data_IF_131342466188
#
_entry.id   IF_131342466188
#
_cell.length_a   1.000
_cell.length_b   1.000
_cell.length_c   1.000
_cell.angle_alpha   90.00
_cell.angle_beta   90.00
_cell.angle_gamma   90.00
#
_symmetry.space_group_name_H-M   'P 1'
#
loop_
_entity.id
_entity.type
_entity.pdbx_description
1 polymer ?
#
# COMPACT_ATOMS: atom_id res chain seq x y z
N UNK A 1 -6.38 24.17 -15.16
CA UNK A 1 -6.60 22.87 -15.25
C UNK A 1 -5.27 22.47 -15.87
N UNK A 2 -5.00 21.05 -15.92
CA UNK A 2 -3.63 20.67 -16.67
C UNK A 2 -4.12 20.34 -17.67
N UNK A 3 -3.58 20.86 -18.92
CA UNK A 3 -4.38 20.74 -20.15
C UNK A 3 -3.54 19.43 -20.68
N UNK A 4 -4.15 18.79 -21.27
CA UNK A 4 -3.43 17.26 -21.62
C UNK A 4 -3.24 17.64 -22.85
N UNK A 5 -2.50 17.56 -23.59
CA UNK A 5 -1.99 17.82 -25.16
C UNK A 5 -2.34 16.35 -25.89
N UNK A 6 -4.12 15.81 -25.64
CA UNK A 6 -4.14 14.63 -26.02
C UNK A 6 -4.35 14.72 -27.83
N UNK A 7 -4.78 15.73 -28.25
CA UNK A 7 -4.77 15.56 -29.68
C UNK A 7 -3.41 15.97 -30.48
N UNK A 8 -2.38 16.20 -29.32
CA UNK A 8 -0.62 15.75 -30.08
C UNK A 8 -0.54 14.02 -29.83
N UNK A 9 -0.59 13.87 -28.66
CA UNK A 9 -0.47 12.07 -28.56
C UNK A 9 -1.35 11.69 -29.72
N UNK A 10 -2.57 12.04 -29.86
CA UNK A 10 -3.32 11.12 -30.99
C UNK A 10 -2.51 11.58 -32.34
N UNK A 11 -2.16 12.76 -32.85
CA UNK A 11 -1.35 12.78 -33.50
C UNK A 11 0.02 12.00 -34.03
N UNK A 12 0.32 12.06 -32.68
CA UNK A 12 1.56 11.49 -33.05
C UNK A 12 1.54 10.00 -33.59
N UNK A 13 1.00 9.11 -32.68
CA UNK A 13 0.42 7.82 -32.88
C UNK A 13 -0.10 7.28 -33.83
N UNK A 14 -0.93 8.37 -34.80
CA UNK A 14 -1.52 8.42 -36.16
C UNK A 14 -0.61 8.37 -37.00
N UNK A 15 0.46 9.05 -36.93
CA UNK A 15 1.54 9.56 -38.02
C UNK A 15 2.80 8.38 -38.06
N UNK A 16 2.73 8.01 -36.46
CA UNK A 16 3.67 6.88 -36.36
C UNK A 16 3.54 5.62 -37.26
N UNK A 17 2.19 5.41 -36.88
CA UNK A 17 1.68 4.03 -37.53
C UNK A 17 1.32 4.22 -39.42
N UNK A 18 1.75 5.96 -39.61
CA UNK A 18 1.06 5.99 -41.01
C UNK A 18 -0.23 5.85 -41.09
N UNK A 19 -1.22 6.17 -40.51
CA UNK A 19 -2.45 6.41 -40.33
C UNK A 19 -3.23 7.09 -41.10
N UNK A 20 -3.96 7.59 -42.12
CA UNK A 20 -4.89 8.64 -42.50
C UNK A 20 -5.87 9.24 -41.63
N UNK A 21 -6.19 10.20 -41.81
CA UNK A 21 -6.99 10.86 -40.73
C UNK A 21 -8.60 10.82 -41.25
N UNK A 22 -8.75 10.34 -42.13
CA UNK A 22 -9.84 9.69 -42.64
C UNK A 22 -9.90 7.99 -42.42
N UNK A 23 -8.66 7.17 -42.29
CA UNK A 23 -8.79 5.67 -41.64
C UNK A 23 -8.83 6.12 -40.01
N UNK A 24 -8.53 7.00 -39.62
CA UNK A 24 -8.55 7.25 -37.90
C UNK A 24 -9.83 7.25 -37.96
N UNK A 25 -10.80 8.48 -38.36
CA UNK A 25 -12.05 8.81 -38.17
C UNK A 25 -13.15 7.91 -38.56
N UNK A 26 -12.90 6.77 -39.65
CA UNK A 26 -13.51 5.95 -40.64
C UNK A 26 -14.60 5.13 -38.92
N UNK A 27 -15.96 5.06 -38.85
CA UNK A 27 -16.81 4.66 -38.34
C UNK A 27 -16.86 5.38 -36.52
N UNK A 28 -15.89 6.32 -36.50
CA UNK A 28 -16.01 6.89 -34.97
C UNK A 28 -16.35 8.70 -35.19
N UNK A 29 -15.81 9.29 -36.32
CA UNK A 29 -16.34 10.59 -36.34
C UNK A 29 -16.33 11.32 -37.84
N UNK A 30 -15.96 12.85 -38.01
CA UNK A 30 -15.63 12.74 -39.14
C UNK A 30 -13.68 13.21 -39.48
N UNK A 31 -13.55 13.11 -40.77
CA UNK A 31 -12.06 13.42 -40.91
C UNK A 31 -11.83 14.95 -40.08
N UNK A 32 -12.70 15.72 -40.80
CA UNK A 32 -12.27 17.32 -40.14
C UNK A 32 -12.74 17.44 -38.25
N UNK A 33 -13.39 16.55 -37.30
CA UNK A 33 -13.15 16.49 -36.02
C UNK A 33 -12.00 16.18 -35.84
N UNK A 34 -11.34 15.07 -36.28
CA UNK A 34 -9.87 14.33 -36.06
C UNK A 34 -8.95 15.64 -36.64
N UNK A 35 -8.81 16.66 -37.47
CA UNK A 35 -8.17 17.43 -37.56
C UNK A 35 -8.16 18.47 -36.92
N UNK A 36 -9.26 18.77 -36.24
CA UNK A 36 -9.44 19.80 -34.66
C UNK A 36 -8.71 19.16 -33.71
N UNK A 37 -9.25 17.90 -33.51
CA UNK A 37 -8.78 16.98 -32.38
C UNK A 37 -7.54 17.09 -32.27
N UNK A 38 -6.29 16.53 -33.42
CA UNK A 38 -4.80 16.37 -33.30
C UNK A 38 -4.66 18.10 -33.21
N UNK A 39 -4.90 19.35 -33.14
CA UNK A 39 -4.36 20.44 -33.06
C UNK A 39 -5.50 21.34 -31.86
N UNK A 40 -5.59 20.53 -30.71
CA UNK A 40 -6.20 20.35 -29.44
C UNK A 40 -7.26 21.80 -30.08
N UNK A 41 -8.34 22.18 -30.86
CA UNK A 41 -8.98 23.07 -31.17
C UNK A 41 -10.03 22.43 -30.30
N UNK A 42 -10.63 20.79 -30.24
CA UNK A 42 -11.60 20.99 -29.79
C UNK A 42 -11.14 19.58 -28.84
N UNK A 43 -11.75 19.54 -27.78
CA UNK A 43 -11.67 17.83 -26.95
C UNK A 43 -13.13 16.79 -27.67
N UNK A 44 -12.21 15.80 -27.77
CA UNK A 44 -13.64 14.34 -28.58
C UNK A 44 -14.42 14.41 -26.98
N UNK A 45 -15.56 14.36 -27.11
CA UNK A 45 -16.49 13.16 -25.86
C UNK A 45 -15.49 12.28 -25.40
N UNK A 46 -15.98 11.76 -24.56
CA UNK A 46 -15.06 10.29 -23.84
C UNK A 46 -15.06 9.23 -24.75
N UNK A 47 -16.43 9.12 -25.09
CA UNK A 47 -16.43 7.93 -26.01
C UNK A 47 -15.60 7.95 -27.35
N UNK A 48 -16.09 9.20 -27.86
CA UNK A 48 -14.59 9.44 -29.29
C UNK A 48 -13.40 8.86 -28.79
N UNK A 49 -12.63 9.88 -27.64
CA UNK A 49 -12.28 9.22 -27.01
C UNK A 49 -11.38 7.40 -27.24
N UNK A 50 -12.42 7.13 -26.56
CA UNK A 50 -12.03 6.13 -26.19
C UNK A 50 -12.07 4.97 -27.67
N UNK A 51 -12.60 5.25 -28.60
CA UNK A 51 -12.59 4.83 -29.57
C UNK A 51 -11.53 4.75 -30.54
N UNK A 52 -11.16 6.12 -30.29
CA UNK A 52 -9.78 6.33 -30.95
C UNK A 52 -8.60 5.65 -29.85
N UNK A 53 -8.31 5.51 -29.17
CA UNK A 53 -7.89 4.80 -28.18
C UNK A 53 -7.18 3.36 -28.82
N UNK A 54 -8.30 2.81 -28.83
CA UNK A 54 -9.00 1.30 -28.95
C UNK A 54 -8.25 1.50 -30.81
N UNK A 55 -9.02 2.45 -31.58
CA UNK A 55 -8.22 2.32 -32.73
C UNK A 55 -6.86 2.13 -33.28
N UNK A 56 -5.70 2.61 -32.14
CA UNK A 56 -4.83 3.61 -31.83
C UNK A 56 -3.71 2.01 -31.42
N UNK A 57 -4.59 1.43 -30.42
CA UNK A 57 -3.74 0.40 -29.68
C UNK A 57 -3.54 0.53 -28.85
N UNK A 58 -4.36 1.34 -27.77
CA UNK A 58 -3.56 2.13 -26.86
C UNK A 58 -4.87 2.15 -25.61
N UNK A 59 -3.97 2.35 -24.75
CA UNK A 59 -5.26 2.77 -23.24
C UNK A 59 -5.39 4.49 -23.20
N UNK A 60 -6.40 4.78 -22.92
CA UNK A 60 -6.56 5.85 -22.75
C UNK A 60 -5.68 6.49 -21.51
N UNK A 61 -4.78 6.34 -21.05
CA UNK A 61 -3.75 6.57 -19.95
C UNK A 61 -3.21 7.42 -20.71
N UNK A 62 -2.27 6.12 -21.95
CA UNK A 62 -1.28 6.69 -23.07
C UNK A 62 -1.80 7.72 -23.53
N UNK A 63 -2.95 7.92 -24.22
CA UNK A 63 -3.37 9.83 -24.88
C UNK A 63 -3.38 10.89 -23.93
N UNK A 64 -3.26 10.68 -22.28
CA UNK A 64 -3.34 11.72 -21.54
C UNK A 64 -2.13 11.81 -21.28
N UNK A 65 -0.93 11.36 -21.57
CA UNK A 65 0.42 11.18 -21.43
C UNK A 65 0.63 10.60 -20.15
N UNK A 66 -0.30 9.96 -19.29
CA UNK A 66 0.00 9.31 -18.16
C UNK A 66 1.55 8.77 -17.96
N UNK A 67 1.78 8.21 -19.19
CA UNK A 67 3.13 7.48 -19.61
C UNK A 67 4.45 7.78 -19.78
N UNK A 68 4.35 9.45 -19.89
CA UNK A 68 5.91 9.90 -20.16
C UNK A 68 6.13 11.12 -20.38
N UNK A 69 5.76 11.60 -19.26
CA UNK A 69 6.29 13.21 -19.22
C UNK A 69 7.43 13.81 -18.28
N UNK A 70 8.81 14.34 -18.67
CA UNK A 70 9.36 14.08 -17.36
C UNK A 70 9.12 14.80 -16.21
N UNK A 71 8.03 15.66 -16.30
CA UNK A 71 7.31 16.26 -15.08
C UNK A 71 6.52 15.04 -14.32
N UNK A 72 5.95 14.14 -14.51
CA UNK A 72 5.35 13.19 -14.04
C UNK A 72 6.40 11.91 -13.64
N UNK A 73 7.32 12.12 -14.57
CA UNK A 73 8.08 10.99 -13.69
C UNK A 73 8.74 11.08 -12.88
N UNK A 74 9.08 12.73 -12.42
CA UNK A 74 9.92 13.43 -11.12
C UNK A 74 9.12 13.46 -10.35
N UNK A 75 7.68 13.63 -10.42
CA UNK A 75 6.97 13.14 -9.64
C UNK A 75 6.30 12.21 -8.77
N UNK A 76 5.93 11.15 -9.67
CA UNK A 76 6.81 9.85 -9.36
C UNK A 76 7.76 9.12 -8.47
N UNK A 77 8.81 9.68 -9.17
CA UNK A 77 10.01 9.00 -8.78
C UNK A 77 10.57 9.62 -7.18
N UNK A 78 9.98 11.07 -6.93
CA UNK A 78 10.04 11.97 -5.60
C UNK A 78 8.68 11.69 -4.70
N UNK A 79 7.51 11.09 -5.21
CA UNK A 79 6.84 9.84 -3.90
C UNK A 79 7.43 8.29 -3.57
N UNK A 80 7.85 7.94 -4.99
CA UNK A 80 8.93 6.87 -4.11
C UNK A 80 9.84 6.81 -3.77
N UNK A 81 10.68 7.80 -3.67
CA UNK A 81 11.96 8.22 -3.04
C UNK A 81 11.38 8.49 -1.35
N UNK A 82 10.79 9.44 -1.10
CA UNK A 82 9.72 9.82 0.19
C UNK A 82 9.56 8.84 0.74
N UNK A 83 8.62 7.82 0.13
CA UNK A 83 8.45 6.59 0.62
C UNK A 83 9.16 5.77 0.95
N UNK A 84 10.59 5.31 0.04
CA UNK A 84 11.21 4.63 0.50
C UNK A 84 11.84 5.28 1.71
N UNK A 85 12.66 6.30 1.86
CA UNK A 85 13.16 7.09 3.62
C UNK A 85 12.51 7.15 4.25
N UNK A 86 10.67 6.89 4.33
CA UNK A 86 10.02 6.71 5.23
C UNK A 86 10.10 5.14 6.03
N UNK A 87 9.98 4.25 4.82
CA UNK A 87 10.25 2.70 5.34
C UNK A 87 11.62 2.15 5.69
N UNK A 88 12.48 3.11 5.27
CA UNK A 88 13.77 2.82 5.87
C UNK A 88 14.09 3.24 7.37
N UNK A 89 13.09 4.33 7.40
CA UNK A 89 12.90 4.56 9.01
C UNK A 89 14.28 6.48 8.94
N UNK A 90 14.41 6.72 7.51
CA UNK A 90 15.42 7.92 7.64
C UNK A 90 14.14 9.09 7.38
N UNK A 91 13.38 9.45 9.19
CA UNK A 91 12.22 10.21 8.71
C UNK A 91 12.87 11.62 8.71
N UNK A 92 14.24 12.11 9.03
CA UNK A 92 14.56 13.42 8.96
C UNK A 92 15.00 13.72 7.67
N UNK A 93 15.28 12.73 6.40
CA UNK A 93 15.75 13.02 5.13
C UNK A 93 14.53 13.26 4.17
N UNK A 94 13.11 12.17 4.74
CA UNK A 94 12.34 11.99 3.77
C UNK A 94 11.34 13.50 4.18
N UNK A 95 11.73 14.43 5.54
CA UNK A 95 11.31 15.25 6.20
C UNK A 95 11.83 16.56 5.74
N UNK A 96 13.20 16.71 4.59
CA UNK A 96 13.88 17.47 4.21
C UNK A 96 13.18 17.43 2.62
N UNK A 97 13.24 15.96 2.23
CA UNK A 97 12.55 15.91 0.49
C UNK A 97 10.86 16.65 0.53
N UNK A 98 9.73 16.17 1.55
CA UNK A 98 8.97 16.88 1.83
C UNK A 98 8.63 17.96 1.72
N UNK A 99 9.81 18.95 2.23
CA UNK A 99 9.90 20.24 3.02
C UNK A 99 10.24 20.99 0.99
N UNK A 100 10.86 20.47 0.28
CA UNK A 100 11.49 20.97 -0.83
C UNK A 100 10.67 20.66 -2.11
N UNK A 101 9.64 19.69 -1.75
CA UNK A 101 8.28 19.36 -2.81
C UNK A 101 7.22 20.37 -2.60
N UNK A 102 6.84 20.60 -1.07
CA UNK A 102 6.45 21.86 -1.06
C UNK A 102 6.31 23.02 -1.32
N UNK A 103 7.39 23.48 -1.95
CA UNK A 103 7.71 24.39 -2.26
C UNK A 103 7.71 24.21 -4.21
N UNK A 104 7.88 23.38 -4.48
CA UNK A 104 7.65 22.85 -5.79
C UNK A 104 6.57 23.19 -6.67
N UNK A 105 6.36 23.72 -7.60
CA UNK A 105 4.70 23.98 -8.04
C UNK A 105 4.13 22.82 -9.03
N UNK A 106 5.03 22.24 -9.41
CA UNK A 106 5.13 20.53 -9.36
C UNK A 106 3.76 19.97 -8.17
N UNK A 107 4.05 20.18 -7.19
CA UNK A 107 3.06 19.55 -6.19
C UNK A 107 2.07 20.19 -5.54
N UNK A 108 1.33 20.96 -6.80
CA UNK A 108 0.57 21.97 -6.06
C UNK A 108 -0.86 21.02 -6.09
N UNK A 109 -1.46 20.68 -7.07
CA UNK A 109 -2.35 19.52 -7.02
C UNK A 109 -2.89 19.09 -5.71
N UNK A 110 -3.96 18.82 -5.26
CA UNK A 110 -4.95 18.59 -3.86
C UNK A 110 -4.55 17.26 -3.01
N UNK A 111 -4.51 16.41 -4.69
CA UNK A 111 -3.97 15.10 -4.17
C UNK A 111 -2.60 14.69 -3.78
N UNK A 112 -1.35 15.63 -4.46
CA UNK A 112 0.33 15.59 -3.95
C UNK A 112 -0.15 16.44 -2.87
N UNK A 113 -0.56 17.49 -2.69
CA UNK A 113 -0.59 18.27 -0.90
C UNK A 113 -1.10 17.23 -0.33
N UNK A 114 -2.31 16.47 -0.16
CA UNK A 114 -2.35 15.42 0.44
C UNK A 114 -1.32 13.99 0.82
N UNK A 115 -0.93 13.86 -0.49
CA UNK A 115 0.25 12.92 -0.20
C UNK A 115 0.97 13.61 0.39
N UNK A 116 1.93 14.58 0.20
CA UNK A 116 3.06 14.88 1.27
C UNK A 116 2.55 15.78 2.60
N UNK A 117 1.03 15.76 2.86
CA UNK A 117 1.09 16.31 4.59
C UNK A 117 0.74 14.83 5.29
N UNK A 118 0.13 13.84 4.25
CA UNK A 118 0.00 12.65 5.02
C UNK A 118 1.42 11.77 5.49
N UNK A 119 2.46 12.14 4.47
CA UNK A 119 4.16 11.72 4.78
C UNK A 119 4.63 12.43 5.68
N UNK A 120 4.39 13.70 5.49
CA UNK A 120 5.05 14.46 6.72
C UNK A 120 4.37 14.28 8.41
N UNK A 121 3.18 14.31 8.57
CA UNK A 121 2.26 13.61 9.42
C UNK A 121 2.90 12.09 9.93
N UNK A 122 3.32 11.64 9.33
CA UNK A 122 4.09 10.11 9.74
C UNK A 122 5.46 10.26 9.91
N UNK A 123 6.10 11.07 9.43
CA UNK A 123 7.66 11.64 9.88
C UNK A 123 7.95 12.64 10.77
N UNK A 124 6.87 13.08 11.40
CA UNK A 124 6.54 13.84 12.33
C UNK A 124 6.13 13.26 13.71
N UNK A 125 5.42 12.12 13.28
CA UNK A 125 5.15 11.26 14.55
C UNK A 125 6.62 10.28 15.03
N UNK A 126 7.12 9.81 14.04
CA UNK A 126 8.11 8.27 14.07
C UNK A 126 9.13 9.51 14.64
N UNK A 127 9.62 11.06 14.56
CA UNK A 127 10.34 11.49 15.11
C UNK A 127 10.24 11.33 16.90
N UNK A 128 9.05 10.84 17.41
CA UNK A 128 8.46 11.21 18.63
C UNK A 128 8.58 12.77 18.80
N UNK A 129 8.92 13.78 18.44
CA UNK A 129 8.64 15.55 18.39
C UNK A 129 7.61 15.85 19.42
N UNK A 130 6.42 15.17 18.75
CA UNK A 130 5.40 15.78 18.86
C UNK A 130 4.33 15.03 18.15
N UNK A 131 3.59 14.01 18.86
CA UNK A 131 2.29 12.73 18.40
C UNK A 131 1.55 13.35 18.08
N UNK A 132 0.99 14.46 18.93
CA UNK A 132 -0.89 15.13 18.22
C UNK A 132 -0.78 16.01 17.19
N UNK A 133 0.45 16.64 16.53
CA UNK A 133 1.04 17.15 15.32
C UNK A 133 1.17 16.04 14.14
N UNK A 134 1.54 15.28 14.41
CA UNK A 134 1.22 13.87 13.27
C UNK A 134 -0.06 13.69 13.12
N UNK A 135 -1.15 13.42 14.07
CA UNK A 135 -2.53 13.17 13.93
C UNK A 135 -3.26 14.44 13.36
N UNK A 136 -2.81 15.69 14.08
CA UNK A 136 -3.18 16.95 13.14
C UNK A 136 -3.09 16.79 11.55
N UNK A 137 -1.95 16.71 11.08
CA UNK A 137 -1.39 16.56 9.74
C UNK A 137 -2.30 15.66 8.78
N UNK A 138 -2.25 14.43 9.69
CA UNK A 138 -3.20 13.12 8.78
C UNK A 138 -4.89 13.32 8.84
N UNK A 139 -5.02 14.26 9.78
CA UNK A 139 -6.68 15.10 9.74
C UNK A 139 -6.84 15.90 8.47
N UNK A 140 -5.71 16.46 8.62
CA UNK A 140 -6.19 17.79 7.69
C UNK A 140 -5.50 17.18 6.40
N UNK A 141 -4.66 15.70 5.64
CA UNK A 141 -4.85 15.23 4.70
C UNK A 141 -5.99 14.49 4.50
N UNK A 142 -7.12 14.00 5.81
CA UNK A 142 -7.98 13.71 4.80
C UNK A 142 -8.79 14.37 4.64
N UNK A 143 -8.98 15.98 5.36
CA UNK A 143 -9.78 16.70 4.92
C UNK A 143 -10.03 17.49 3.55
N UNK A 144 -8.55 17.05 2.68
CA UNK A 144 -8.48 17.68 1.61
C UNK A 144 -8.98 16.67 -0.05
N UNK A 145 -9.58 15.46 0.39
CA UNK A 145 -9.74 14.55 -0.93
C UNK A 145 -11.51 15.02 -1.21
N UNK A 146 -11.24 14.70 -2.07
CA UNK A 146 -12.34 15.30 -2.89
C UNK A 146 -13.49 15.01 -2.84
N UNK A 147 -13.63 13.45 -2.26
CA UNK A 147 -14.66 12.60 -2.12
C UNK A 147 -15.80 13.12 -0.80
N UNK A 148 -16.86 12.17 -0.64
CA UNK A 148 -18.15 13.02 0.22
C UNK A 148 -17.99 11.92 1.69
N UNK A 149 -18.47 11.92 2.46
CA UNK A 149 -18.45 11.15 3.59
C UNK A 149 -19.21 9.72 3.63
N UNK A 150 -19.90 9.95 2.32
CA UNK A 150 -20.60 8.39 1.76
C UNK A 150 -19.72 7.74 0.76
N UNK A 151 -18.21 7.60 0.57
CA UNK A 151 -17.57 7.20 -0.62
C UNK A 151 -16.08 7.51 -0.44
N UNK A 152 -15.07 6.54 -0.03
CA UNK A 152 -14.02 6.60 0.62
C UNK A 152 -12.97 5.93 -0.48
N UNK A 153 -11.47 6.92 -0.52
CA UNK A 153 -11.31 6.34 -1.76
C UNK A 153 -9.26 5.70 -1.70
N UNK A 154 -9.16 5.04 -1.78
CA UNK A 154 -7.93 4.31 -1.39
C UNK A 154 -6.80 5.06 -0.53
N UNK A 155 -6.62 6.10 -1.01
CA UNK A 155 -5.96 7.33 0.25
C UNK A 155 -6.62 7.49 1.09
N UNK A 156 -7.67 7.63 1.26
CA UNK A 156 -8.51 7.98 2.37
C UNK A 156 -7.95 6.31 3.57
N UNK A 157 -8.59 5.62 3.01
CA UNK A 157 -7.77 4.09 3.83
C UNK A 157 -6.94 4.04 4.17
N UNK A 158 -5.63 4.35 3.23
CA UNK A 158 -4.21 4.16 3.55
C UNK A 158 -4.22 5.43 4.61
N UNK A 159 -4.56 6.88 4.78
CA UNK A 159 -4.40 7.92 5.70
C UNK A 159 -4.62 6.83 7.54
N UNK A 160 -6.28 6.64 7.05
CA UNK A 160 -7.07 5.80 7.94
C UNK A 160 -6.01 5.05 8.66
N UNK A 161 -5.04 3.85 7.94
CA UNK A 161 -4.35 3.01 8.08
C UNK A 161 -3.74 3.36 9.10
N UNK A 162 -2.88 4.80 8.57
CA UNK A 162 -1.69 5.16 9.44
C UNK A 162 -2.18 5.90 10.18
N UNK A 163 -3.38 6.22 10.78
CA UNK A 163 -3.59 6.99 11.97
C UNK A 163 -4.18 5.77 12.62
N UNK A 164 -4.66 4.36 12.74
CA UNK A 164 -4.85 3.35 13.26
C UNK A 164 -2.92 2.87 13.91
N UNK A 165 -2.05 2.76 13.24
CA UNK A 165 -1.04 2.45 12.95
C UNK A 165 -0.51 3.51 14.58
N UNK A 166 -0.44 4.84 14.28
CA UNK A 166 -0.47 6.05 15.31
C UNK A 166 -1.07 5.35 16.99
N UNK A 167 -2.18 5.30 16.53
CA UNK A 167 -3.10 4.71 17.96
C UNK A 167 -2.38 3.12 18.51
N UNK A 168 -2.08 2.28 17.52
CA UNK A 168 -1.57 1.26 18.13
C UNK A 168 0.09 1.20 18.64
N UNK A 169 0.32 1.94 18.55
CA UNK A 169 2.08 2.79 19.05
C UNK A 169 2.23 3.42 20.58
N UNK A 170 0.47 3.98 20.46
CA UNK A 170 0.14 4.81 21.94
C UNK A 170 -0.43 3.93 22.51
N UNK A 171 -0.30 2.30 22.61
CA UNK A 171 -0.94 1.13 23.23
C UNK A 171 -2.63 1.46 22.89
N UNK A 172 -3.04 2.34 22.38
CA UNK A 172 -4.60 2.52 22.18
C UNK A 172 -5.41 1.37 21.22
N UNK A 173 -4.88 0.11 21.78
CA UNK A 173 -5.35 -1.22 20.59
C UNK A 173 -7.23 -1.10 20.31
N UNK A 174 -7.75 -1.22 21.09
CA UNK A 174 -9.52 -0.86 21.35
C UNK A 174 -9.93 -0.04 19.79
N UNK A 175 -9.39 1.27 20.30
CA UNK A 175 -9.18 2.25 19.07
C UNK A 175 -9.22 2.14 17.99
N UNK A 176 -7.71 1.54 17.90
CA UNK A 176 -6.76 0.94 16.89
C UNK A 176 -7.92 -0.34 16.18
N UNK A 177 -8.47 -0.92 17.02
CA UNK A 177 -9.80 -2.42 16.10
C UNK A 177 -10.44 -1.50 15.76
N UNK A 178 -11.12 -0.27 16.16
CA UNK A 178 -12.08 0.23 15.61
C UNK A 178 -12.13 0.91 14.43
N UNK A 179 -11.32 1.55 14.19
CA UNK A 179 -10.84 1.83 13.12
C UNK A 179 -10.83 0.93 12.08
N UNK A 180 -9.84 -0.13 12.45
CA UNK A 180 -9.61 -1.14 11.17
C UNK A 180 -11.02 -1.91 10.98
N UNK A 181 -12.04 -1.77 11.81
CA UNK A 181 -13.57 -2.24 11.50
C UNK A 181 -13.93 -1.04 10.30
N UNK A 182 -14.21 -0.31 10.66
CA UNK A 182 -14.61 0.96 9.81
C UNK A 182 -14.03 0.39 8.54
N UNK A 183 -12.52 0.86 8.27
CA UNK A 183 -11.83 0.72 6.91
C UNK A 183 -12.61 -0.61 6.35
N UNK A 184 -12.35 -2.07 7.17
CA UNK A 184 -12.79 -3.09 6.34
C UNK A 184 -14.43 -3.11 6.39
N UNK A 185 -15.30 -2.29 6.56
CA UNK A 185 -16.86 -1.84 6.53
C UNK A 185 -16.78 -1.10 5.28
N UNK A 186 -15.63 0.15 4.88
CA UNK A 186 -15.85 0.51 3.42
C UNK A 186 -15.50 -0.05 3.17
N UNK A 187 -14.58 -0.83 2.43
CA UNK A 187 -13.85 -1.64 1.75
C UNK A 187 -15.05 -2.50 1.15
N UNK A 188 -15.91 -3.25 2.02
CA UNK A 188 -16.96 -4.18 0.71
C UNK A 188 -18.09 -2.98 0.73
N UNK A 189 -18.31 -1.79 0.68
CA UNK A 189 -18.72 -1.07 -0.05
C UNK A 189 -18.35 -0.71 -1.26
N UNK A 190 -16.75 -0.84 -1.89
CA UNK A 190 -16.46 -0.17 -2.60
C UNK A 190 -16.94 -0.56 -3.84
N UNK A 191 -16.70 -0.26 -4.90
CA UNK A 191 -17.50 -0.71 -6.30
C UNK A 191 -16.42 -1.68 -6.87
N UNK A 192 -15.09 -1.42 -7.15
CA UNK A 192 -13.83 -1.67 -7.26
C UNK A 192 -12.97 -3.21 -6.41
N UNK A 193 -12.88 -3.79 -6.48
CA UNK A 193 -11.16 -4.66 -5.63
C UNK A 193 -10.63 -3.39 -5.29
N UNK A 194 -9.80 -3.29 -4.41
CA UNK A 194 -8.63 -2.09 -3.84
C UNK A 194 -7.44 -3.06 -4.42
N UNK A 195 -6.59 -1.86 -4.66
CA UNK A 195 -5.05 -2.12 -5.00
C UNK A 195 -4.71 -3.19 -3.66
N UNK A 196 -3.64 -4.40 -4.34
CA UNK A 196 -3.61 -5.47 -3.39
C UNK A 196 -2.40 -5.35 -2.48
N UNK A 197 -1.68 -4.27 -2.30
CA UNK A 197 -0.60 -4.06 -1.67
C UNK A 197 -0.99 -3.23 -0.15
N UNK A 198 -1.94 -2.56 -0.94
CA UNK A 198 -2.85 -1.52 0.45
C UNK A 198 -3.70 -2.31 1.26
N UNK A 199 -4.28 -3.68 0.61
CA UNK A 199 -5.60 -4.50 1.07
C UNK A 199 -4.61 -5.19 2.20
N UNK A 200 -3.16 -5.89 1.69
CA UNK A 200 -2.47 -6.27 2.65
C UNK A 200 -1.31 -5.55 3.43
N UNK A 201 -1.48 -4.34 3.49
CA UNK A 201 -0.73 -3.70 4.74
C UNK A 201 -1.50 -3.68 5.41
N UNK A 202 -3.43 -3.65 5.12
CA UNK A 202 -4.36 -3.19 5.91
C UNK A 202 -5.03 -4.64 6.74
N UNK A 203 -4.35 -5.61 6.23
CA UNK A 203 -4.70 -6.81 7.32
C UNK A 203 -3.89 -7.57 7.79
N UNK A 204 -2.71 -6.97 7.38
CA UNK A 204 -1.44 -7.53 8.10
C UNK A 204 -1.07 -6.28 9.45
N UNK A 205 -1.23 -5.12 9.17
CA UNK A 205 -1.35 -3.88 10.65
C UNK A 205 -2.50 -4.37 11.42
N UNK A 206 -3.78 -4.64 10.84
CA UNK A 206 -4.83 -5.40 11.77
C UNK A 206 -4.82 -6.41 12.36
N UNK A 207 -3.84 -7.66 11.71
CA UNK A 207 -3.63 -8.57 12.59
C UNK A 207 -2.74 -8.96 13.80
N UNK A 208 -1.80 -7.71 13.36
CA UNK A 208 -0.67 -7.10 14.31
C UNK A 208 -1.25 -6.57 15.74
N UNK A 209 -2.55 -5.89 15.48
CA UNK A 209 -3.26 -5.17 16.91
C UNK A 209 -4.20 -6.22 17.32
N UNK A 210 -4.63 -7.07 16.51
CA UNK A 210 -5.41 -8.13 16.74
C UNK A 210 -5.06 -8.97 17.91
N UNK A 211 -3.48 -9.13 17.67
CA UNK A 211 -2.63 -9.92 18.42
C UNK A 211 -2.68 -9.27 19.74
N UNK A 212 -2.15 -8.11 19.52
CA UNK A 212 -2.31 -7.64 21.11
C UNK A 212 -3.07 -7.68 21.82
N UNK A 213 -4.26 -7.74 21.25
CA UNK A 213 -5.49 -7.50 22.18
C UNK A 213 -6.03 -9.02 22.50
N UNK A 214 -4.66 -10.14 22.37
CA UNK A 214 -4.85 -11.79 22.27
C UNK A 214 -6.15 -11.82 21.61
N UNK A 215 -6.63 -11.31 20.58
CA UNK A 215 -7.71 -12.28 19.60
C UNK A 215 -6.67 -12.94 18.54
N UNK A 216 -5.66 -13.91 18.59
CA UNK A 216 -5.30 -14.91 17.93
C UNK A 216 -5.75 -15.38 17.22
N UNK A 217 -6.83 -15.78 17.07
CA UNK A 217 -7.90 -16.53 16.20
C UNK A 217 -8.11 -15.29 14.67
N UNK A 218 -8.55 -14.37 14.98
CA UNK A 218 -8.63 -13.32 13.73
C UNK A 218 -7.40 -12.57 13.63
N UNK A 219 -6.17 -12.37 14.19
CA UNK A 219 -5.19 -12.40 14.00
C UNK A 219 -4.82 -13.38 12.98
N UNK A 220 -4.55 -14.27 13.13
CA UNK A 220 -4.28 -15.67 12.26
C UNK A 220 -5.31 -15.72 10.86
N UNK A 221 -6.39 -15.69 11.15
CA UNK A 221 -7.40 -15.37 9.49
C UNK A 221 -7.18 -14.04 8.98
N UNK A 222 -6.94 -12.90 9.56
CA UNK A 222 -6.33 -11.65 8.38
C UNK A 222 -5.20 -12.18 7.81
N UNK A 223 -4.05 -12.91 8.97
CA UNK A 223 -2.65 -13.09 7.93
C UNK A 223 -2.64 -14.29 6.90
N UNK A 224 -3.65 -15.36 7.39
CA UNK A 224 -4.08 -16.13 5.86
C UNK A 224 -4.69 -15.44 4.67
N UNK A 225 -5.61 -14.35 5.06
CA UNK A 225 -6.27 -13.36 3.68
C UNK A 225 -5.12 -12.90 3.41
N UNK A 226 -4.26 -12.25 3.61
CA UNK A 226 -3.03 -11.77 3.47
C UNK A 226 -2.12 -12.36 2.73
N UNK A 227 -1.98 -13.58 3.10
CA UNK A 227 -0.78 -14.33 2.10
C UNK A 227 -1.44 -15.17 1.23
N UNK A 228 -3.30 -15.63 1.01
CA UNK A 228 -3.56 -15.18 0.00
C UNK A 228 -3.99 -14.69 -1.31
N UNK A 229 -3.85 -12.94 -1.03
CA UNK A 229 -3.63 -11.60 -1.70
C UNK A 229 -2.27 -11.36 -2.31
N UNK A 230 -1.62 -12.04 -1.16
CA UNK A 230 -0.62 -12.02 -1.99
C UNK A 230 0.21 -13.16 -2.90
N UNK A 231 -0.64 -14.18 -2.94
CA UNK A 231 -0.22 -15.65 -3.29
C UNK A 231 -1.25 -15.41 -4.96
N UNK A 232 -2.60 -14.83 -5.07
CA UNK A 232 -3.49 -14.56 -6.00
C UNK A 232 -2.56 -13.18 -7.07
N UNK A 233 -1.92 -12.26 -6.09
CA UNK A 233 -1.72 -10.97 -7.10
C UNK A 233 0.16 -11.12 -7.57
N UNK A 234 0.56 -12.57 -7.45
CA UNK A 234 2.19 -12.31 -7.10
C UNK A 234 2.92 -11.72 -6.61
N UNK A 235 2.45 -10.80 -5.50
CA UNK A 235 3.41 -10.26 -4.83
C UNK A 235 3.98 -11.13 -3.66
N UNK A 236 5.10 -10.19 -3.08
CA UNK A 236 5.61 -10.26 -1.88
C UNK A 236 5.86 -9.46 -1.07
N UNK A 237 4.86 -8.26 -1.33
CA UNK A 237 4.76 -7.60 -0.41
C UNK A 237 4.15 -7.56 0.96
N UNK A 238 5.05 -7.59 2.20
CA UNK A 238 4.96 -8.03 3.55
C UNK A 238 4.59 -9.35 3.84
N UNK A 239 4.72 -10.28 2.72
CA UNK A 239 4.83 -11.42 2.75
C UNK A 239 5.48 -12.28 4.05
N UNK A 240 6.70 -12.15 4.37
CA UNK A 240 7.74 -12.15 5.41
C UNK A 240 6.97 -11.95 6.61
N UNK A 241 7.09 -10.55 7.01
CA UNK A 241 6.38 -10.11 8.10
C UNK A 241 5.26 -11.03 8.29
N UNK A 242 4.04 -11.06 7.18
CA UNK A 242 3.28 -11.81 7.50
C UNK A 242 3.18 -13.24 7.98
N UNK A 243 4.28 -14.01 7.52
CA UNK A 243 4.23 -15.21 7.93
C UNK A 243 4.77 -15.10 9.17
N UNK A 244 6.02 -14.40 9.72
CA UNK A 244 6.18 -14.37 11.16
C UNK A 244 4.97 -14.14 12.28
N UNK A 245 4.50 -12.94 11.60
CA UNK A 245 2.96 -12.67 12.57
C UNK A 245 1.57 -13.74 13.17
N UNK A 246 2.02 -13.89 11.68
CA UNK A 246 0.73 -15.64 11.69
C UNK A 246 1.38 -16.59 12.48
N UNK A 247 2.50 -17.13 12.58
CA UNK A 247 3.65 -17.77 13.42
C UNK A 247 3.40 -17.81 15.07
N UNK A 248 3.71 -16.42 15.21
CA UNK A 248 4.00 -15.36 16.52
C UNK A 248 1.98 -15.81 17.11
N UNK A 249 0.84 -15.41 16.39
CA UNK A 249 -0.14 -15.94 16.94
C UNK A 249 -0.94 -16.83 17.15
N UNK A 250 -0.08 -18.27 16.11
CA UNK A 250 -0.65 -19.00 16.29
C UNK A 250 0.12 -19.98 17.90
N UNK A 251 1.08 -19.52 17.79
CA UNK A 251 2.00 -20.15 18.87
C UNK A 251 1.41 -19.16 20.11
N UNK A 252 1.15 -18.42 20.11
CA UNK A 252 -0.05 -17.77 21.62
C UNK A 252 -1.50 -18.44 21.90
N UNK A 253 -2.20 -18.55 20.37
CA UNK A 253 -3.31 -19.09 20.55
C UNK A 253 -2.98 -20.65 20.85
N UNK A 254 -2.08 -21.48 20.88
CA UNK A 254 -2.11 -23.03 20.57
C UNK A 254 -1.02 -23.72 21.50
N UNK A 255 -0.25 -23.00 21.72
CA UNK A 255 1.05 -22.80 22.47
C UNK A 255 1.80 -24.31 21.60
N UNK A 256 1.48 -24.97 20.89
CA UNK A 256 2.38 -25.56 19.72
C UNK A 256 3.54 -25.37 19.10
N UNK A 257 4.54 -25.14 19.27
CA UNK A 257 5.88 -24.73 18.54
C UNK A 257 6.21 -25.21 17.35
N UNK A 258 5.77 -26.15 16.85
CA UNK A 258 6.06 -26.95 15.90
C UNK A 258 5.52 -26.08 14.98
N UNK A 259 4.13 -26.66 14.73
CA UNK A 259 3.43 -25.37 13.54
C UNK A 259 4.02 -24.10 13.30
N UNK A 260 3.81 -23.56 14.63
CA UNK A 260 4.34 -22.06 14.90
C UNK A 260 5.61 -21.66 14.17
N UNK A 261 6.49 -22.61 13.91
CA UNK A 261 8.22 -22.49 13.65
C UNK A 261 8.18 -22.91 12.16
N UNK A 262 7.00 -23.51 11.51
CA UNK A 262 7.15 -23.60 10.22
C UNK A 262 6.92 -22.31 9.10
N UNK A 263 5.71 -21.53 10.17
CA UNK A 263 5.46 -20.39 9.66
C UNK A 263 7.06 -19.13 9.91
N UNK A 264 7.52 -19.04 10.97
CA UNK A 264 8.96 -18.25 11.15
C UNK A 264 9.86 -18.62 10.45
N UNK A 265 9.82 -20.19 9.86
CA UNK A 265 11.23 -19.92 8.93
C UNK A 265 10.67 -20.19 7.45
N UNK A 266 9.66 -19.93 7.36
CA UNK A 266 9.16 -19.20 5.88
C UNK A 266 9.26 -18.10 6.03
N UNK A 267 9.06 -17.00 7.33
CA UNK A 267 9.60 -15.79 7.23
C UNK A 267 10.90 -15.45 7.27
N UNK A 268 11.68 -15.92 7.89
CA UNK A 268 13.07 -16.08 7.47
C UNK A 268 13.68 -16.20 6.47
N UNK A 269 13.05 -17.40 6.10
CA UNK A 269 14.21 -17.41 4.15
C UNK A 269 13.13 -16.34 3.11
N UNK A 270 12.42 -15.67 3.20
CA UNK A 270 11.93 -14.67 2.40
C UNK A 270 13.00 -13.21 3.15
N UNK A 271 13.15 -13.01 4.14
CA UNK A 271 13.84 -12.03 4.99
C UNK A 271 15.38 -11.91 4.41
N UNK A 272 15.73 -13.20 4.10
CA UNK A 272 17.34 -13.80 3.15
C UNK A 272 16.95 -13.31 2.46
N UNK A 273 15.88 -13.35 1.02
CA UNK A 273 15.56 -13.08 -0.20
C UNK A 273 15.89 -11.43 -0.70
N UNK A 274 15.17 -10.82 0.66
CA UNK A 274 15.02 -9.24 1.01
C UNK A 274 16.30 -8.86 1.84
N UNK A 275 17.51 -9.55 2.21
CA UNK A 275 18.55 -8.77 2.29
C UNK A 275 18.29 -8.20 3.73
N UNK A 276 17.23 -8.33 4.86
CA UNK A 276 16.84 -7.77 5.95
C UNK A 276 17.64 -8.30 7.10
N UNK A 277 18.62 -8.32 7.86
CA UNK A 277 19.21 -8.39 8.64
C UNK A 277 18.78 -8.11 9.97
N UNK A 278 18.32 -6.88 10.24
CA UNK A 278 17.60 -6.53 11.19
C UNK A 278 16.01 -7.75 11.31
N UNK A 279 15.62 -7.98 10.18
CA UNK A 279 14.36 -8.97 10.45
C UNK A 279 14.87 -9.83 10.91
N UNK A 280 15.82 -10.25 10.25
CA UNK A 280 16.73 -11.95 10.49
C UNK A 280 16.76 -12.16 12.07
N UNK A 281 17.59 -11.55 12.48
CA UNK A 281 18.48 -11.49 13.94
C UNK A 281 16.91 -11.54 14.84
N UNK A 282 16.03 -10.81 14.44
CA UNK A 282 14.80 -10.71 15.60
C UNK A 282 13.98 -11.68 15.42
N UNK A 283 13.39 -12.57 14.08
CA UNK A 283 12.85 -13.80 14.11
C UNK A 283 13.72 -15.09 14.63
N UNK A 284 14.93 -14.81 14.26
CA UNK A 284 15.71 -15.93 15.12
C UNK A 284 16.00 -15.69 16.54
N UNK A 285 16.30 -14.46 17.07
CA UNK A 285 15.50 -14.46 18.11
C UNK A 285 14.02 -15.37 18.99
N UNK A 286 13.27 -14.96 18.36
CA UNK A 286 12.11 -15.40 18.32
C UNK A 286 12.01 -17.19 18.35
N UNK A 287 12.25 -17.48 17.67
CA UNK A 287 12.36 -18.83 16.82
C UNK A 287 13.42 -19.48 18.20
N UNK A 288 14.48 -19.24 18.95
CA UNK A 288 15.24 -19.92 19.54
C UNK A 288 14.39 -19.48 21.08
N UNK A 289 13.54 -18.30 21.71
CA UNK A 289 12.86 -17.97 22.56
C UNK A 289 11.44 -19.71 22.81
N UNK A 290 11.34 -20.20 21.23
CA UNK A 290 10.41 -21.19 21.18
C UNK A 290 11.21 -22.66 21.60
N UNK A 291 11.80 -22.68 20.60
CA UNK A 291 12.40 -24.11 21.11
C UNK A 291 13.31 -24.55 22.45
N UNK A 292 13.82 -23.55 23.36
CA UNK A 292 14.11 -23.53 24.67
C UNK A 292 13.02 -23.67 25.54
N UNK A 293 11.89 -23.36 25.19
CA UNK A 293 10.71 -23.82 25.90
C UNK A 293 10.01 -25.13 25.55
N UNK A 294 10.54 -25.89 23.82
CA UNK A 294 9.77 -27.46 23.92
C UNK A 294 10.66 -27.71 24.28
N UNK A 295 12.17 -27.73 24.23
CA UNK A 295 13.35 -28.42 25.04
C UNK A 295 13.35 -28.61 26.38
N UNK A 296 12.93 -27.75 27.34
CA UNK A 296 12.30 -27.58 28.52
C UNK A 296 10.95 -28.26 29.39
N UNK A 297 10.06 -28.15 28.40
CA UNK A 297 8.96 -28.91 28.19
C UNK A 297 9.00 -30.48 28.21
N UNK A 298 9.78 -30.91 27.28
CA UNK A 298 10.04 -32.52 26.53
C UNK A 298 11.19 -32.88 27.58
N UNK A 299 11.83 -32.05 28.30
CA UNK A 299 12.73 -32.69 29.78
C UNK A 299 11.71 -32.54 30.64
N UNK A 300 10.77 -32.19 30.98
CA UNK A 300 9.85 -32.15 32.07
C UNK A 300 8.70 -33.68 31.92
N UNK A 301 8.89 -34.20 30.83
CA UNK A 301 7.55 -35.00 30.31
C UNK A 301 8.64 -36.12 30.18
N UNK A 302 9.97 -36.07 29.91
CA UNK A 302 10.52 -37.06 30.43
C UNK A 302 11.30 -37.46 31.80
N UNK A 303 11.32 -36.75 32.77
CA UNK A 303 11.75 -36.95 34.05
C UNK A 303 10.55 -37.22 34.68
N UNK A 304 9.15 -36.68 33.95
CA UNK A 304 7.86 -37.48 34.36
C UNK A 304 7.86 -38.92 34.22
N UNK A 305 7.89 -39.53 32.86
CA UNK A 305 7.60 -40.72 32.46
C UNK A 305 8.83 -41.72 32.63
N UNK A 306 10.01 -40.95 33.39
CA UNK A 306 10.89 -41.92 34.04
C UNK A 306 10.45 -42.38 35.44
N UNK A 307 9.57 -40.88 36.19
CA UNK A 307 9.08 -41.35 37.35
C UNK A 307 7.89 -42.32 37.64
N UNK A 308 7.33 -42.76 36.82
CA UNK A 308 6.24 -43.05 36.65
C UNK A 308 6.28 -44.81 36.30
N UNK A 309 7.75 -45.33 36.12
CA UNK A 309 8.06 -46.48 35.41
C UNK A 309 9.00 -47.60 37.13
N UNK A 310 8.85 -46.69 38.34
CA UNK A 310 9.27 -46.88 39.54
C UNK A 310 8.24 -47.82 40.31
#
# INVERSE_FOLDING_TARGET
>A
MVNYHVGKKIKELRTYYNIYQEELADGICSQGAISKIEKDEIMPSAHILYELAKRLGVDLNYLFGTSSSPRLDYIKSACEDITKEIRNRNYEEALRMIKNEKRNPLFNSTELKQFLLWREGICVFGLEKNHQKGFDLLNEALSLTPTTNKNFSEIQLDIMGSLAIFNSQLKEHEKTKEIYLKIFALIKKMPNPIEPNLFIRLLYNSAVNDHFLGDYQSSIKKCDEAIAVCKSNMTMYLLAQTFFQRGESYYSYKKDGSEALKWMNKSLNLFEVLEDQGAMDYVEGEIKKIDKHRDGSRASMALRATETSL
#
